data_IF_498723033275
#
_entry.id   IF_498723033275
#
_cell.length_a   1.000
_cell.length_b   1.000
_cell.length_c   1.000
_cell.angle_alpha   90.00
_cell.angle_beta   90.00
_cell.angle_gamma   90.00
#
_symmetry.space_group_name_H-M   'P 1'
#
loop_
_entity.id
_entity.type
_entity.pdbx_description
1 polymer ?
#
# COMPACT_ATOMS: atom_id res chain seq x y z
N UNK A 1 6.48 0.42 -0.61
CA UNK A 1 7.72 0.98 -0.24
C UNK A 1 7.05 2.55 -0.55
N UNK A 2 8.17 3.51 0.02
CA UNK A 2 7.99 4.85 -0.24
C UNK A 2 9.50 5.28 -0.64
N UNK A 3 10.23 6.26 -1.42
CA UNK A 3 11.22 6.73 -1.84
C UNK A 3 11.99 7.27 -0.73
N UNK A 4 11.23 8.14 0.22
CA UNK A 4 11.76 8.46 1.62
C UNK A 4 10.94 7.86 2.78
N UNK A 5 11.16 7.60 4.52
CA UNK A 5 10.04 6.90 5.65
C UNK A 5 10.43 7.83 6.23
N UNK A 6 9.62 8.51 6.87
CA UNK A 6 9.78 9.35 7.88
C UNK A 6 9.30 8.78 9.23
N UNK A 7 7.97 7.71 9.18
CA UNK A 7 7.23 7.21 9.93
C UNK A 7 7.28 6.21 9.34
N UNK A 8 6.90 4.95 10.40
CA UNK A 8 7.25 3.61 9.88
C UNK A 8 5.44 3.24 10.40
N UNK A 9 5.46 2.00 9.61
CA UNK A 9 3.97 1.63 9.65
C UNK A 9 3.26 1.39 11.00
N UNK A 10 4.38 1.09 12.20
CA UNK A 10 3.93 1.28 13.58
C UNK A 10 3.89 1.89 13.54
N UNK A 11 3.92 3.49 13.37
CA UNK A 11 3.66 5.08 13.99
C UNK A 11 2.11 5.26 13.26
N UNK A 12 1.45 4.86 12.74
CA UNK A 12 0.40 5.39 11.63
C UNK A 12 -0.91 4.22 12.04
N UNK A 13 -1.78 4.69 12.63
CA UNK A 13 -3.44 4.18 12.83
C UNK A 13 -4.08 4.48 11.73
N UNK A 14 -4.26 5.55 11.38
CA UNK A 14 -5.55 5.56 10.27
C UNK A 14 -4.78 6.63 9.32
N UNK A 15 -5.46 6.44 8.37
CA UNK A 15 -5.24 7.57 6.72
C UNK A 15 -6.16 7.65 5.90
N UNK A 16 -6.42 9.11 5.71
CA UNK A 16 -7.81 9.39 5.44
C UNK A 16 -7.29 10.60 4.07
N UNK A 17 -8.11 10.25 3.18
CA UNK A 17 -7.74 11.28 1.46
C UNK A 17 -9.28 11.62 1.38
N UNK A 18 -10.06 12.46 0.20
CA UNK A 18 -11.24 12.41 0.16
C UNK A 18 -11.46 11.37 -0.69
N UNK A 19 -11.36 9.70 -0.81
CA UNK A 19 -11.83 8.99 -1.36
C UNK A 19 -12.75 7.90 -0.10
N UNK A 20 -11.54 8.34 0.70
CA UNK A 20 -12.40 7.48 2.41
C UNK A 20 -11.15 7.45 3.14
N UNK A 21 -11.55 6.11 4.20
CA UNK A 21 -10.69 6.81 5.56
C UNK A 21 -10.48 4.96 5.18
N UNK A 22 -8.79 4.55 5.97
CA UNK A 22 -8.40 3.58 6.26
C UNK A 22 -7.74 3.44 7.44
N UNK A 23 -8.54 2.78 8.64
CA UNK A 23 -8.01 2.42 10.06
C UNK A 23 -7.40 1.25 10.16
N UNK A 24 -5.86 1.37 9.96
CA UNK A 24 -4.94 0.24 10.49
C UNK A 24 -4.40 -0.58 11.41
N UNK A 25 -5.68 -0.15 12.53
CA UNK A 25 -5.14 -0.85 13.88
C UNK A 25 -5.30 -2.50 14.14
N UNK A 26 -4.15 -2.93 14.31
CA UNK A 26 -4.82 -4.48 14.24
C UNK A 26 -4.73 -5.35 13.25
N UNK A 27 -4.30 -4.45 12.00
CA UNK A 27 -3.79 -5.12 10.83
C UNK A 27 -2.39 -5.58 10.33
N UNK A 28 -2.48 -6.46 9.77
CA UNK A 28 -0.88 -7.17 9.49
C UNK A 28 -1.40 -6.52 8.27
N UNK A 29 0.63 -6.49 7.51
CA UNK A 29 0.65 -5.85 6.23
C UNK A 29 -0.04 -6.33 5.11
N UNK A 30 -0.39 -7.28 4.79
CA UNK A 30 -1.18 -7.66 3.36
C UNK A 30 -2.60 -6.77 3.65
N UNK A 31 -3.35 -6.58 4.91
CA UNK A 31 -4.23 -6.66 5.24
C UNK A 31 -4.45 -4.86 5.16
N UNK A 32 -3.50 -4.54 5.84
CA UNK A 32 -3.08 -2.50 5.77
C UNK A 32 -3.35 -2.65 4.16
N UNK A 33 -2.63 -3.26 3.65
CA UNK A 33 -2.17 -2.47 1.65
C UNK A 33 -3.37 -2.73 1.15
N UNK A 34 -3.77 -3.70 1.66
CA UNK A 34 -5.44 -3.77 0.59
C UNK A 34 -6.51 -2.74 1.09
N UNK A 35 -6.33 -2.25 2.42
CA UNK A 35 -7.78 -1.95 3.20
C UNK A 35 -7.09 -0.16 2.53
N UNK A 36 -5.73 0.08 2.36
CA UNK A 36 -5.42 1.68 2.16
C UNK A 36 -5.83 2.08 0.44
N UNK A 37 -5.46 0.44 -0.27
CA UNK A 37 -5.68 0.49 -2.07
C UNK A 37 -6.87 1.09 -1.94
N UNK A 38 -7.74 -0.11 -1.39
CA UNK A 38 -8.94 0.02 -1.54
C UNK A 38 -10.06 1.56 -0.92
N UNK A 39 -9.65 1.65 0.22
CA UNK A 39 -10.52 2.91 1.15
C UNK A 39 -10.02 3.94 0.41
N UNK A 40 -8.46 4.65 -0.15
CA UNK A 40 -7.79 5.42 -0.19
C UNK A 40 -7.17 6.31 -1.68
N UNK A 41 -6.95 5.02 -2.26
CA UNK A 41 -6.64 5.26 -3.58
C UNK A 41 -7.24 6.07 -4.50
N UNK A 42 -6.98 6.86 -5.07
CA UNK A 42 -7.25 7.89 -6.14
C UNK A 42 -7.81 6.16 -7.31
N UNK A 43 -8.91 6.64 -8.05
CA UNK A 43 -9.52 5.62 -9.37
C UNK A 43 -8.65 5.10 -10.07
N UNK A 44 -8.28 6.25 -10.49
CA UNK A 44 -7.14 6.38 -11.49
C UNK A 44 -5.66 5.17 -11.50
N UNK A 45 -5.61 5.17 -10.24
CA UNK A 45 -4.38 4.68 -9.80
C UNK A 45 -4.81 3.09 -8.93
N UNK A 46 -5.86 3.05 -8.46
CA UNK A 46 -6.24 1.90 -7.51
C UNK A 46 -6.01 0.50 -8.76
N UNK A 47 -6.22 0.55 -9.68
CA UNK A 47 -6.21 -0.53 -10.61
C UNK A 47 -4.46 -0.97 -10.79
N UNK A 48 -3.89 0.00 -10.67
CA UNK A 48 -2.15 -0.12 -10.97
C UNK A 48 -1.58 -0.36 -9.49
N UNK A 49 -2.11 -0.08 -8.34
CA UNK A 49 -1.69 -0.71 -6.88
C UNK A 49 -2.35 -2.24 -6.86
N UNK A 50 -2.91 -2.56 -6.96
CA UNK A 50 -3.65 -3.91 -7.01
C UNK A 50 -2.87 -4.63 -7.77
N UNK A 51 -2.66 -4.27 -9.36
CA UNK A 51 -1.84 -5.11 -9.85
C UNK A 51 -0.49 -4.87 -9.50
N UNK A 52 0.33 -4.19 -8.36
CA UNK A 52 1.71 -4.17 -8.08
C UNK A 52 1.73 -5.22 -6.80
N UNK A 53 0.19 -5.09 -5.87
CA UNK A 53 0.29 -5.97 -4.71
C UNK A 53 -0.04 -7.29 -5.18
N UNK A 54 -0.68 -7.48 -6.30
CA UNK A 54 -1.09 -9.15 -6.94
C UNK A 54 0.54 -9.81 -7.66
N UNK A 55 1.40 -8.83 -7.98
CA UNK A 55 2.34 -9.43 -8.42
C UNK A 55 3.36 -9.51 -7.54
N UNK A 56 3.13 -8.50 -6.03
CA UNK A 56 4.27 -8.92 -5.06
C UNK A 56 3.67 -9.75 -4.29
N UNK A 57 2.65 -10.22 -3.80
CA UNK A 57 2.24 -11.60 -3.20
C UNK A 57 2.88 -12.52 -4.07
N UNK A 58 3.07 -12.62 -5.08
CA UNK A 58 3.75 -14.01 -5.98
C UNK A 58 4.98 -14.14 -5.56
N UNK A 59 5.55 -13.14 -5.27
CA UNK A 59 6.90 -13.10 -4.38
C UNK A 59 7.23 -14.04 -3.25
N UNK A 60 6.11 -13.69 -2.20
CA UNK A 60 6.33 -13.80 -0.99
C UNK A 60 6.27 -12.95 0.08
N UNK A 61 6.44 -13.54 1.56
CA UNK A 61 7.45 -12.54 2.69
C UNK A 61 6.25 -12.23 3.45
N UNK A 62 6.99 -11.27 4.65
CA UNK A 62 5.89 -11.09 5.16
C UNK A 62 4.76 -9.99 4.90
N UNK A 63 5.87 -8.73 3.81
CA UNK A 63 5.97 -7.48 3.66
C UNK A 63 6.33 -7.73 1.68
N UNK A 64 5.47 -8.31 1.66
CA UNK A 64 5.42 -8.41 -0.16
C UNK A 64 5.82 -7.43 -1.08
N UNK A 65 7.38 -7.31 -1.50
CA UNK A 65 7.37 -6.45 -2.30
C UNK A 65 8.23 -6.82 -3.98
N UNK A 66 7.84 -6.20 -5.09
CA UNK A 66 8.44 -5.93 -6.51
C UNK A 66 9.41 -4.82 -6.70
N UNK A 67 10.13 -5.61 -5.92
CA UNK A 67 11.65 -4.42 -5.81
C UNK A 67 11.87 -3.52 -7.19
N UNK A 68 11.90 -4.67 -7.66
CA UNK A 68 12.14 -4.37 -9.68
C UNK A 68 11.27 -2.72 -10.23
N UNK A 69 10.24 -3.09 -9.12
CA UNK A 69 9.02 -2.08 -9.92
C UNK A 69 8.82 -0.77 -8.87
N UNK A 70 9.15 -0.90 -7.42
CA UNK A 70 8.81 -0.36 -6.33
C UNK A 70 9.00 0.79 -6.20
N UNK A 71 10.25 1.46 -7.18
CA UNK A 71 10.13 2.56 -7.26
C UNK A 71 10.05 3.17 -8.67
N UNK A 72 9.27 2.61 -9.53
CA UNK A 72 9.07 3.11 -11.01
C UNK A 72 7.83 4.06 -11.23
N UNK A 73 7.50 4.60 -10.60
CA UNK A 73 5.94 5.58 -10.80
C UNK A 73 6.59 6.32 -10.69
N UNK A 74 6.88 6.90 -12.06
CA UNK A 74 7.00 8.47 -11.93
C UNK A 74 5.89 8.33 -13.46
N UNK A 75 5.34 9.53 -13.57
CA UNK A 75 4.61 9.56 -14.91
C UNK A 75 5.46 9.09 -16.33
#
# INVERSE_FOLDING_TARGET
>A
MVPHADHTEHDVDVIVTERGVADLRGTAPRERSAMIVNSCAHPDYRGRLQDYCDRAAEIGGHMPHDLDSAFSWTE
#
